data_IF_766315794543
#
_entry.id   IF_766315794543
#
_cell.length_a   1.000
_cell.length_b   1.000
_cell.length_c   1.000
_cell.angle_alpha   90.00
_cell.angle_beta   90.00
_cell.angle_gamma   90.00
#
_symmetry.space_group_name_H-M   'P 1'
#
loop_
_entity.id
_entity.type
_entity.pdbx_description
1 polymer ?
#
# COMPACT_ATOMS: atom_id res chain seq x y z
N UNK A 1 -30.56 -57.52 -7.74
CA UNK A 1 -30.28 -57.01 -8.93
C UNK A 1 -30.41 -55.65 -9.06
N UNK A 2 -31.80 -54.85 -9.11
CA UNK A 2 -32.26 -53.87 -9.50
C UNK A 2 -31.09 -52.15 -8.42
N UNK A 3 -31.44 -52.65 -7.52
CA UNK A 3 -30.53 -51.89 -6.78
C UNK A 3 -28.72 -51.64 -7.01
N UNK A 4 -27.89 -52.71 -7.68
CA UNK A 4 -26.76 -52.80 -7.86
C UNK A 4 -27.02 -51.69 -8.94
N UNK A 5 -27.72 -51.91 -9.98
CA UNK A 5 -27.66 -51.41 -11.34
C UNK A 5 -28.02 -49.53 -11.16
N UNK A 6 -29.01 -49.80 -10.23
CA UNK A 6 -29.33 -47.57 -9.86
C UNK A 6 -27.48 -47.22 -8.73
N UNK A 7 -27.28 -48.16 -7.81
CA UNK A 7 -25.80 -47.27 -7.32
C UNK A 7 -24.91 -47.11 -8.51
N UNK A 8 -24.61 -48.01 -8.87
CA UNK A 8 -23.50 -48.03 -10.73
C UNK A 8 -24.03 -46.89 -11.48
N UNK A 9 -25.46 -46.33 -11.83
CA UNK A 9 -25.75 -45.22 -12.38
C UNK A 9 -25.65 -44.11 -12.08
N UNK A 10 -25.93 -44.17 -10.28
CA UNK A 10 -25.31 -42.69 -9.21
C UNK A 10 -23.84 -42.40 -9.01
N UNK A 11 -23.06 -43.86 -9.05
CA UNK A 11 -21.66 -43.39 -9.36
C UNK A 11 -21.09 -42.64 -10.48
N UNK A 12 -21.56 -43.23 -11.57
CA UNK A 12 -21.08 -42.96 -13.26
C UNK A 12 -21.47 -41.32 -13.13
N UNK A 13 -22.97 -40.64 -12.80
CA UNK A 13 -23.39 -39.67 -12.70
C UNK A 13 -22.19 -38.84 -12.13
N UNK A 14 -22.28 -39.40 -10.79
CA UNK A 14 -20.86 -38.51 -9.63
C UNK A 14 -19.65 -38.25 -9.97
N UNK A 15 -18.95 -39.83 -10.97
CA UNK A 15 -17.69 -39.64 -11.71
C UNK A 15 -17.74 -38.24 -12.98
N UNK A 16 -19.09 -38.19 -13.33
CA UNK A 16 -18.80 -37.18 -14.69
C UNK A 16 -18.78 -35.88 -14.02
N UNK A 17 -19.66 -35.63 -13.10
CA UNK A 17 -19.63 -34.00 -12.44
C UNK A 17 -18.62 -33.91 -11.77
N UNK A 18 -18.20 -35.08 -11.22
CA UNK A 18 -16.65 -34.58 -10.83
C UNK A 18 -15.62 -34.57 -11.48
N UNK A 19 -15.81 -35.19 -13.25
CA UNK A 19 -14.76 -34.40 -14.19
C UNK A 19 -14.99 -33.16 -14.56
N UNK A 20 -16.04 -33.30 -14.84
CA UNK A 20 -16.66 -31.91 -15.46
C UNK A 20 -16.06 -30.52 -14.12
N UNK A 21 -15.98 -30.59 -12.90
CA UNK A 21 -15.72 -29.75 -11.84
C UNK A 21 -14.40 -29.72 -11.67
N UNK A 22 -13.25 -30.84 -12.07
CA UNK A 22 -12.06 -30.37 -12.30
C UNK A 22 -11.59 -30.07 -13.78
N UNK A 23 -11.83 -30.02 -14.56
CA UNK A 23 -11.81 -29.05 -15.79
C UNK A 23 -12.28 -27.50 -15.80
N UNK A 24 -13.47 -27.77 -14.90
CA UNK A 24 -13.65 -26.52 -14.68
C UNK A 24 -12.83 -25.60 -13.96
N UNK A 25 -12.23 -26.27 -12.54
CA UNK A 25 -11.48 -25.84 -11.83
C UNK A 25 -10.09 -25.55 -12.74
N UNK A 26 -9.34 -26.50 -13.29
CA UNK A 26 -8.02 -26.29 -13.92
C UNK A 26 -8.50 -25.05 -15.22
N UNK A 27 -9.27 -24.60 -15.48
CA UNK A 27 -9.64 -23.49 -16.54
C UNK A 27 -9.86 -22.27 -15.65
N UNK A 28 -9.96 -22.24 -14.40
CA UNK A 28 -10.27 -21.28 -13.54
C UNK A 28 -8.42 -21.05 -13.24
N UNK A 29 -8.12 -21.97 -12.84
CA UNK A 29 -6.21 -22.03 -12.14
C UNK A 29 -5.41 -21.36 -13.16
N UNK A 30 -5.81 -21.22 -14.72
CA UNK A 30 -5.06 -21.14 -16.01
C UNK A 30 -5.19 -19.25 -16.01
N UNK A 31 -6.86 -18.99 -15.95
CA UNK A 31 -7.36 -17.81 -16.18
C UNK A 31 -6.72 -16.97 -14.85
N UNK A 32 -6.82 -17.35 -13.22
CA UNK A 32 -5.79 -17.16 -12.37
C UNK A 32 -4.59 -16.93 -12.85
N UNK A 33 -3.64 -17.40 -13.39
CA UNK A 33 -2.38 -17.45 -13.87
C UNK A 33 -1.89 -16.53 -14.54
N UNK A 34 -3.02 -16.17 -15.82
CA UNK A 34 -2.81 -15.02 -16.55
C UNK A 34 -3.02 -13.90 -15.99
N UNK A 35 -4.07 -13.46 -15.40
CA UNK A 35 -4.60 -12.17 -14.64
C UNK A 35 -3.47 -11.49 -13.54
N UNK A 36 -2.31 -12.92 -12.98
CA UNK A 36 -1.60 -12.20 -11.79
C UNK A 36 -0.06 -12.02 -13.05
N UNK A 37 -0.21 -12.88 -14.16
CA UNK A 37 0.85 -11.95 -15.01
C UNK A 37 0.36 -10.78 -15.86
N UNK A 38 -0.81 -10.54 -16.11
CA UNK A 38 -0.63 -9.09 -16.55
C UNK A 38 -0.90 -7.99 -15.83
N UNK A 39 -1.24 -8.04 -14.13
CA UNK A 39 -0.84 -7.57 -13.18
C UNK A 39 0.53 -7.06 -12.92
N UNK A 40 1.39 -8.21 -13.16
CA UNK A 40 2.90 -8.17 -12.75
C UNK A 40 3.44 -7.14 -13.87
N UNK A 41 3.24 -7.42 -15.36
CA UNK A 41 3.26 -6.72 -16.14
C UNK A 41 3.68 -5.26 -16.33
N UNK A 42 2.32 -5.17 -15.81
CA UNK A 42 1.55 -3.57 -16.04
C UNK A 42 2.11 -2.74 -14.62
N UNK A 43 2.13 -3.46 -13.61
CA UNK A 43 3.31 -3.12 -12.41
C UNK A 43 4.91 -2.59 -12.96
N UNK A 44 4.88 -3.93 -13.48
CA UNK A 44 6.66 -3.43 -14.27
C UNK A 44 6.61 -2.22 -14.98
N UNK A 45 5.53 -2.19 -16.05
CA UNK A 45 5.67 -1.25 -17.25
C UNK A 45 5.47 0.24 -16.54
N UNK A 46 4.51 0.22 -15.50
CA UNK A 46 4.83 1.87 -14.62
C UNK A 46 5.72 1.80 -14.07
N UNK A 47 6.90 1.46 -13.45
CA UNK A 47 7.97 1.34 -12.81
C UNK A 47 8.85 1.89 -13.58
N UNK A 48 8.93 1.37 -15.42
CA UNK A 48 10.33 1.46 -16.41
C UNK A 48 9.65 2.96 -16.85
N UNK A 49 8.36 3.56 -16.60
CA UNK A 49 8.19 4.79 -17.23
C UNK A 49 8.63 5.93 -16.12
N UNK A 50 7.90 5.16 -15.19
CA UNK A 50 8.59 6.39 -13.29
C UNK A 50 10.44 6.25 -13.93
N UNK A 51 11.14 5.57 -14.25
CA UNK A 51 12.56 5.91 -14.41
C UNK A 51 13.05 6.36 -15.13
N UNK A 52 12.03 6.38 -16.31
CA UNK A 52 12.46 7.32 -17.66
C UNK A 52 12.10 8.80 -17.21
N UNK A 53 11.38 8.93 -17.03
CA UNK A 53 11.26 10.51 -16.08
C UNK A 53 11.99 11.25 -15.22
N UNK A 54 12.73 10.57 -14.21
CA UNK A 54 13.70 10.58 -13.84
C UNK A 54 15.20 11.32 -14.21
N UNK A 55 15.29 10.61 -15.24
CA UNK A 55 16.50 10.51 -16.00
C UNK A 55 16.64 11.70 -16.79
N UNK A 56 15.34 12.14 -17.62
CA UNK A 56 15.49 13.08 -18.38
C UNK A 56 15.36 14.62 -17.97
N UNK A 57 15.22 14.74 -16.72
CA UNK A 57 14.93 16.18 -16.03
C UNK A 57 16.65 16.63 -15.47
N UNK A 58 17.44 15.99 -15.45
CA UNK A 58 19.08 15.99 -14.59
C UNK A 58 19.79 16.46 -15.75
N UNK A 59 19.44 15.98 -16.53
CA UNK A 59 20.66 16.17 -17.98
C UNK A 59 20.94 17.66 -18.72
N UNK A 60 20.32 18.61 -19.03
CA UNK A 60 20.06 20.15 -19.71
C UNK A 60 21.00 21.03 -18.80
N UNK A 61 21.77 21.22 -17.69
CA UNK A 61 22.25 22.00 -16.96
C UNK A 61 23.72 22.19 -16.79
N UNK A 62 24.40 21.89 -17.50
CA UNK A 62 26.44 21.61 -17.58
C UNK A 62 26.99 21.74 -18.57
N UNK A 63 26.75 22.86 -18.69
CA UNK A 63 28.18 23.44 -20.18
C UNK A 63 28.37 25.01 -19.67
N UNK A 64 29.26 25.54 -19.17
CA UNK A 64 29.87 26.70 -19.21
C UNK A 64 31.00 26.81 -18.06
N UNK A 65 32.25 26.90 -18.39
CA UNK A 65 33.17 27.26 -17.70
C UNK A 65 34.51 26.16 -16.75
N UNK A 66 35.82 25.63 -17.21
CA UNK A 66 36.84 25.51 -16.06
C UNK A 66 36.79 27.04 -15.82
N UNK A 67 37.97 27.59 -14.73
CA UNK A 67 38.80 28.24 -14.74
C UNK A 67 39.15 28.45 -13.18
N UNK A 68 40.60 27.83 -13.08
CA UNK A 68 41.60 27.95 -12.13
C UNK A 68 41.00 28.49 -10.51
N UNK A 69 42.23 28.19 -10.04
CA UNK A 69 42.84 28.70 -8.39
C UNK A 69 42.16 29.33 -6.94
N UNK A 70 42.87 28.63 -6.17
CA UNK A 70 43.42 29.47 -5.02
C UNK A 70 42.96 29.32 -3.70
N UNK A 71 43.26 28.62 -2.45
CA UNK A 71 43.40 28.91 -0.97
C UNK A 71 42.88 28.20 -0.14
N UNK A 72 43.34 27.25 0.42
CA UNK A 72 43.81 26.94 1.78
C UNK A 72 42.91 27.24 3.28
N UNK A 73 43.42 26.31 3.74
CA UNK A 73 42.90 26.45 5.57
C UNK A 73 41.52 27.04 6.20
N UNK A 74 40.89 25.53 6.26
CA UNK A 74 40.28 25.77 7.30
C UNK A 74 39.66 24.04 7.92
N UNK A 75 40.60 23.36 8.35
CA UNK A 75 40.55 21.98 8.54
C UNK A 75 40.16 22.21 10.12
N UNK A 76 39.25 23.02 11.09
CA UNK A 76 39.59 23.16 12.63
C UNK A 76 37.91 23.60 12.57
N UNK A 77 37.11 23.50 12.01
CA UNK A 77 35.44 23.86 11.88
C UNK A 77 34.84 22.30 11.41
N UNK A 78 34.69 21.13 11.30
CA UNK A 78 34.26 20.08 10.75
C UNK A 78 33.11 19.08 11.79
N UNK A 79 33.87 20.30 13.69
CA UNK A 79 33.14 19.50 14.71
C UNK A 79 32.11 19.90 15.40
N UNK A 80 31.79 21.27 15.06
CA UNK A 80 30.25 21.95 15.51
C UNK A 80 29.25 22.21 14.71
N UNK A 81 29.09 21.42 13.63
CA UNK A 81 28.29 21.46 12.62
C UNK A 81 27.07 20.51 13.41
N UNK A 82 26.16 20.74 14.38
CA UNK A 82 25.06 19.92 14.67
C UNK A 82 24.77 19.48 13.17
N UNK A 83 24.08 17.98 13.43
CA UNK A 83 23.81 17.37 12.36
C UNK A 83 22.53 18.31 12.34
N UNK A 84 22.00 19.56 11.96
CA UNK A 84 20.96 20.20 11.05
C UNK A 84 20.71 18.90 9.46
N UNK A 85 20.64 18.04 10.18
CA UNK A 85 19.07 17.42 8.92
C UNK A 85 19.26 18.63 8.04
N UNK A 86 19.19 19.25 7.18
CA UNK A 86 18.82 20.02 6.03
C UNK A 86 17.89 18.98 5.29
N UNK A 87 16.79 18.60 6.43
CA UNK A 87 15.06 18.19 5.72
C UNK A 87 14.96 19.28 4.76
N UNK A 88 15.48 18.54 3.32
CA UNK A 88 14.64 19.45 2.17
C UNK A 88 13.49 19.83 2.61
N UNK A 89 12.98 21.25 3.51
CA UNK A 89 11.91 21.87 3.96
C UNK A 89 10.72 21.70 2.91
N UNK A 90 11.42 22.00 1.64
CA UNK A 90 10.89 21.79 0.08
C UNK A 90 10.88 20.87 -0.45
N UNK A 91 10.96 19.30 0.04
CA UNK A 91 10.47 17.82 -0.56
C UNK A 91 9.45 18.05 -0.27
N UNK A 92 8.65 18.22 -1.18
CA UNK A 92 7.07 18.44 -1.93
C UNK A 92 6.65 16.85 -0.86
N UNK A 93 5.52 17.43 0.20
CA UNK A 93 5.07 16.23 1.28
C UNK A 93 4.06 15.51 0.46
N UNK A 94 3.92 14.59 -0.83
CA UNK A 94 2.97 14.44 -1.55
C UNK A 94 2.07 13.45 -0.86
N UNK A 95 3.03 12.72 0.48
CA UNK A 95 1.91 11.58 1.11
C UNK A 95 1.07 12.14 2.07
N UNK A 96 0.52 13.92 1.95
CA UNK A 96 -0.47 14.20 2.99
C UNK A 96 -1.58 14.48 1.91
N UNK A 97 -1.46 14.54 0.39
CA UNK A 97 -2.87 14.16 -0.42
C UNK A 97 -2.41 12.63 -0.89
N UNK A 98 -2.09 12.01 -0.34
CA UNK A 98 -2.80 10.70 -0.67
C UNK A 98 -4.20 10.20 -0.11
N UNK A 99 -4.67 9.24 -0.75
CA UNK A 99 -6.07 8.77 -0.64
C UNK A 99 -5.90 7.23 -0.19
N UNK A 100 -6.61 6.61 1.02
CA UNK A 100 -6.70 5.27 1.18
C UNK A 100 -6.92 4.19 -0.11
N UNK A 101 -6.84 3.44 -0.46
CA UNK A 101 -7.21 2.24 -1.58
C UNK A 101 -8.98 2.35 -1.51
N UNK A 102 -8.98 1.77 0.05
CA UNK A 102 -10.14 1.87 0.10
C UNK A 102 -11.51 3.48 -0.23
N UNK A 103 -10.70 3.89 -0.22
CA UNK A 103 -11.19 5.44 -0.39
C UNK A 103 -11.11 6.04 -2.42
N UNK A 104 -10.36 5.11 -2.64
CA UNK A 104 -10.17 5.02 -3.86
C UNK A 104 -11.00 4.24 -4.84
N UNK A 105 -10.95 3.14 -4.52
CA UNK A 105 -11.48 1.58 -5.24
C UNK A 105 -12.88 1.66 -4.61
N UNK A 106 -13.86 1.52 -5.26
CA UNK A 106 -14.95 1.39 -4.71
C UNK A 106 -15.67 0.26 -4.53
N UNK A 107 -15.05 -1.09 -5.74
CA UNK A 107 -15.38 -2.39 -5.31
C UNK A 107 -14.42 -3.14 -3.67
N UNK A 108 -12.90 -2.66 -3.92
CA UNK A 108 -12.01 -2.96 -2.26
C UNK A 108 -12.96 -2.47 -1.20
N UNK A 109 -13.91 -0.78 -0.99
CA UNK A 109 -14.66 -0.07 0.07
C UNK A 109 -15.75 -1.65 -0.04
N UNK A 110 -16.54 -1.93 -1.11
CA UNK A 110 -17.85 -2.91 -1.37
C UNK A 110 -17.57 -4.29 -0.42
N UNK A 111 -15.79 -4.40 -0.68
CA UNK A 111 -15.65 -5.97 -0.27
C UNK A 111 -15.22 -5.84 1.44
N UNK A 112 -14.38 -4.93 1.70
CA UNK A 112 -14.36 -4.38 3.48
C UNK A 112 -15.95 -4.81 3.81
N UNK A 113 -16.62 -3.75 3.14
CA UNK A 113 -17.66 -3.85 4.15
C UNK A 113 -19.02 -5.32 4.00
N UNK A 114 -18.74 -6.12 2.86
CA UNK A 114 -19.20 -7.26 2.52
C UNK A 114 -18.62 -8.21 3.98
N UNK A 115 -16.77 -8.09 4.09
CA UNK A 115 -16.81 -9.41 5.02
C UNK A 115 -16.56 -8.84 6.09
N UNK A 116 -16.74 -7.07 6.69
CA UNK A 116 -17.22 -6.93 7.95
C UNK A 116 -18.85 -6.92 8.59
N UNK A 117 -19.72 -7.44 7.58
CA UNK A 117 -21.01 -7.96 7.89
C UNK A 117 -20.81 -9.50 8.38
N UNK A 118 -20.05 -10.07 7.75
CA UNK A 118 -19.89 -11.52 7.58
C UNK A 118 -19.14 -11.94 8.72
N UNK A 119 -18.06 -10.88 9.23
CA UNK A 119 -17.31 -11.55 10.40
C UNK A 119 -18.08 -10.95 12.15
N UNK A 120 -18.96 -10.32 11.59
CA UNK A 120 -19.62 -9.03 12.92
C UNK A 120 -20.46 -10.14 13.22
N UNK A 121 -21.01 -11.49 12.48
CA UNK A 121 -21.76 -12.75 13.39
C UNK A 121 -20.97 -13.71 14.15
N UNK A 122 -19.33 -13.91 13.97
CA UNK A 122 -18.76 -14.72 14.42
C UNK A 122 -17.91 -13.92 15.69
N UNK A 123 -17.62 -13.02 15.76
CA UNK A 123 -17.09 -11.50 16.34
C UNK A 123 -17.55 -11.90 17.82
N UNK A 124 -16.43 -12.23 18.76
CA UNK A 124 -16.53 -12.45 20.20
C UNK A 124 -16.14 -11.33 20.95
N UNK A 125 -16.86 -10.68 21.62
CA UNK A 125 -16.77 -9.41 22.31
C UNK A 125 -15.96 -9.61 23.60
N UNK A 126 -15.52 -10.51 24.05
CA UNK A 126 -14.82 -10.96 25.25
C UNK A 126 -13.05 -11.33 24.40
N UNK A 127 -12.96 -11.04 23.06
CA UNK A 127 -11.55 -11.13 22.78
C UNK A 127 -10.72 -10.01 21.78
N UNK A 128 -11.66 -9.05 22.87
CA UNK A 128 -11.36 -7.34 21.42
C UNK A 128 -9.66 -7.09 22.26
N UNK A 129 -8.81 -6.50 21.71
CA UNK A 129 -7.55 -6.11 22.09
C UNK A 129 -7.94 -4.50 22.26
N UNK A 130 -7.01 -3.82 22.55
CA UNK A 130 -7.12 -2.24 22.66
C UNK A 130 -6.42 -1.54 21.50
N UNK A 131 -6.01 -2.80 20.87
CA UNK A 131 -6.01 -2.35 19.28
C UNK A 131 -7.15 -2.51 18.56
N UNK A 132 -8.00 -3.17 18.91
CA UNK A 132 -8.97 -3.27 17.93
C UNK A 132 -9.87 -1.70 18.47
N UNK A 133 -10.42 -1.78 19.76
CA UNK A 133 -10.99 -1.05 20.32
C UNK A 133 -10.55 0.41 19.86
N UNK A 134 -8.93 1.23 19.49
CA UNK A 134 -8.59 2.27 18.92
C UNK A 134 -8.68 2.35 17.58
N UNK A 135 -8.50 1.23 16.73
CA UNK A 135 -9.32 0.97 15.41
C UNK A 135 -10.50 1.52 15.04
N UNK A 136 -11.44 1.13 15.98
CA UNK A 136 -13.05 1.09 15.88
C UNK A 136 -13.20 2.56 16.17
N UNK A 137 -12.11 3.34 17.22
CA UNK A 137 -12.38 4.88 17.43
C UNK A 137 -11.99 5.50 16.33
N UNK A 138 -11.03 5.24 15.53
CA UNK A 138 -10.62 5.87 14.41
C UNK A 138 -11.34 5.93 13.08
N UNK A 139 -11.97 4.50 12.98
CA UNK A 139 -12.66 4.70 11.76
C UNK A 139 -14.14 5.04 12.07
N UNK A 140 -14.76 5.61 13.71
CA UNK A 140 -15.87 5.98 13.82
C UNK A 140 -15.64 7.26 13.90
N UNK A 141 -14.34 7.62 13.85
CA UNK A 141 -13.55 9.53 13.75
C UNK A 141 -13.30 9.96 12.55
N UNK A 142 -13.62 8.83 11.49
CA UNK A 142 -12.86 9.01 10.04
C UNK A 142 -11.94 9.24 9.93
N UNK A 143 -11.31 9.03 10.66
CA UNK A 143 -9.68 9.07 10.78
C UNK A 143 -9.06 8.17 9.62
N UNK A 144 -8.48 8.20 8.95
CA UNK A 144 -6.98 7.27 8.35
C UNK A 144 -5.71 7.43 7.99
N UNK A 145 -4.75 6.87 7.75
CA UNK A 145 -3.53 7.15 7.49
C UNK A 145 -2.82 8.35 7.37
N UNK A 146 -3.62 8.75 6.12
CA UNK A 146 -2.83 9.96 5.35
C UNK A 146 -3.63 11.72 5.94
N UNK A 147 -5.01 10.97 6.45
CA UNK A 147 -5.62 12.23 7.04
C UNK A 147 -4.86 12.83 8.62
N UNK A 148 -4.59 11.88 9.13
CA UNK A 148 -3.63 11.52 10.25
C UNK A 148 -2.75 12.36 10.39
N UNK A 149 -1.32 11.61 9.39
CA UNK A 149 -0.45 12.29 9.14
C UNK A 149 -0.78 13.86 8.96
N UNK A 150 -1.59 14.25 7.61
CA UNK A 150 -1.83 15.44 7.33
C UNK A 150 -1.87 16.27 8.57
N UNK A 151 -2.93 16.23 9.55
CA UNK A 151 -3.05 16.93 10.56
C UNK A 151 -2.07 16.89 11.95
N UNK A 152 -1.48 15.72 12.35
CA UNK A 152 -0.58 16.02 13.13
C UNK A 152 1.22 16.83 12.63
N UNK A 153 0.84 17.07 11.53
CA UNK A 153 2.09 17.73 10.54
C UNK A 153 1.42 19.40 10.40
N UNK A 154 0.54 19.80 10.52
CA UNK A 154 0.01 21.47 10.83
C UNK A 154 1.09 22.32 11.98
N UNK A 155 0.90 23.43 11.29
CA UNK A 155 1.43 24.31 12.68
C UNK A 155 2.91 24.42 12.36
N UNK A 156 3.71 25.18 12.48
CA UNK A 156 4.78 25.00 12.31
C UNK A 156 6.23 24.26 13.38
N UNK A 157 7.38 24.02 12.92
CA UNK A 157 8.22 22.82 13.84
C UNK A 157 7.97 23.04 15.38
N UNK A 158 8.07 24.60 15.72
CA UNK A 158 8.22 24.87 17.47
C UNK A 158 6.78 24.70 17.60
N UNK A 159 5.78 24.82 17.40
CA UNK A 159 4.55 24.41 17.68
C UNK A 159 4.31 23.22 17.93
N UNK A 160 4.66 22.15 17.57
CA UNK A 160 5.21 20.93 16.89
C UNK A 160 5.74 20.30 18.63
N UNK A 161 7.02 20.79 18.59
CA UNK A 161 8.09 20.60 19.46
C UNK A 161 7.32 20.77 20.32
N UNK A 162 6.76 21.93 20.91
CA UNK A 162 6.08 22.68 21.92
C UNK A 162 5.16 21.45 22.90
N UNK A 163 4.43 21.45 21.72
CA UNK A 163 3.39 20.37 22.20
C UNK A 163 3.63 18.61 22.77
N UNK A 164 5.04 18.36 21.91
CA UNK A 164 5.43 17.27 22.36
C UNK A 164 5.93 17.26 23.52
N UNK A 165 6.89 18.03 23.88
CA UNK A 165 7.22 17.92 25.53
C UNK A 165 6.39 18.73 26.71
N UNK A 166 5.09 18.96 26.03
CA UNK A 166 4.01 19.20 26.96
C UNK A 166 3.10 17.89 27.28
N UNK A 167 3.74 16.54 26.57
CA UNK A 167 2.54 15.46 26.16
C UNK A 167 3.18 14.39 28.08
#
# INVERSE_FOLDING_TARGET
VQEIEQARRLAEQKAHEAQQKEIEARRLEEELLEARQKVMQTTTQMNSGMNHHYNHAIGEFNNGDEESDDDDENSSSRNRRGVELQTNINASRHEEDRITEAQRNIKMKEQLMALKDELGSVHNPHKVTDNDRLHQQNVASGRDKYKTLKMIRQGNTKKRIDEFESM
#
